data_IF_712536978923
#
_entry.id   IF_712536978923
#
_cell.length_a   1.000
_cell.length_b   1.000
_cell.length_c   1.000
_cell.angle_alpha   90.00
_cell.angle_beta   90.00
_cell.angle_gamma   90.00
#
_symmetry.space_group_name_H-M   'P 1'
#
loop_
_entity.id
_entity.type
_entity.pdbx_description
1 polymer ?
#
# COMPACT_ATOMS: atom_id res chain seq x y z
N UNK A 1 16.91 -34.93 13.08
CA UNK A 1 16.09 -34.11 11.95
C UNK A 1 17.42 -34.05 10.96
N UNK A 2 18.31 -34.50 9.80
CA UNK A 2 18.81 -34.24 8.41
C UNK A 2 18.74 -35.42 7.32
N UNK A 3 17.35 -35.63 7.41
CA UNK A 3 17.61 -36.91 5.95
C UNK A 3 17.31 -35.78 4.54
N UNK A 4 17.06 -34.66 4.64
CA UNK A 4 17.63 -33.56 3.55
C UNK A 4 18.09 -32.60 3.66
N UNK A 5 19.36 -33.04 3.92
CA UNK A 5 20.36 -31.93 3.92
C UNK A 5 20.22 -30.62 4.33
N UNK A 6 19.20 -30.26 4.87
CA UNK A 6 18.80 -28.59 5.12
C UNK A 6 18.94 -28.49 6.34
N UNK A 7 19.24 -27.38 7.06
CA UNK A 7 19.64 -26.48 8.31
C UNK A 7 18.61 -25.43 8.16
N UNK A 8 17.42 -25.50 9.81
CA UNK A 8 17.76 -24.22 9.72
C UNK A 8 18.18 -22.96 9.74
N UNK A 9 17.83 -21.65 9.90
CA UNK A 9 18.78 -20.33 10.00
C UNK A 9 17.87 -20.11 11.38
N UNK A 10 18.84 -19.80 12.46
CA UNK A 10 18.23 -19.50 13.66
C UNK A 10 18.12 -18.38 14.00
N UNK A 11 18.75 -17.43 12.74
CA UNK A 11 18.16 -16.03 12.35
C UNK A 11 16.85 -15.75 12.54
N UNK A 12 16.67 -16.27 11.63
CA UNK A 12 14.81 -16.60 11.01
C UNK A 12 14.22 -17.45 11.61
N UNK A 13 14.32 -17.82 12.74
CA UNK A 13 13.67 -19.21 13.37
C UNK A 13 13.03 -18.64 14.65
N UNK A 14 12.25 -17.91 14.59
CA UNK A 14 11.50 -17.25 15.99
C UNK A 14 10.05 -18.55 16.36
N UNK A 15 10.18 -18.94 17.44
CA UNK A 15 8.77 -19.40 18.07
C UNK A 15 8.12 -18.01 18.83
N UNK A 16 6.88 -17.87 17.90
CA UNK A 16 5.84 -16.81 18.51
C UNK A 16 5.22 -17.09 19.36
N UNK A 17 4.03 -16.82 19.78
CA UNK A 17 2.83 -16.92 20.03
C UNK A 17 1.96 -16.10 19.16
N UNK A 18 0.21 -17.01 18.94
CA UNK A 18 -0.27 -16.32 17.47
C UNK A 18 -0.85 -15.11 18.35
N UNK A 19 -1.19 -15.00 19.97
CA UNK A 19 -1.21 -13.58 20.28
C UNK A 19 -0.15 -12.24 20.21
N UNK A 20 0.87 -12.42 19.68
CA UNK A 20 2.00 -11.67 19.84
C UNK A 20 2.00 -11.52 18.49
N UNK A 21 1.72 -12.58 17.54
CA UNK A 21 1.66 -13.08 15.99
C UNK A 21 3.43 -13.12 15.11
N UNK A 22 3.10 -12.85 13.87
CA UNK A 22 4.42 -12.76 13.10
C UNK A 22 4.08 -12.90 11.68
N UNK A 23 5.26 -12.86 11.20
CA UNK A 23 5.51 -12.13 9.51
C UNK A 23 5.35 -13.32 9.03
N UNK A 24 4.35 -13.39 8.11
CA UNK A 24 4.42 -14.56 7.12
C UNK A 24 3.88 -14.24 5.37
N UNK A 25 4.33 -14.60 4.14
CA UNK A 25 4.29 -14.31 2.85
C UNK A 25 3.68 -12.83 2.82
N UNK A 26 4.47 -12.01 3.61
CA UNK A 26 4.44 -10.58 3.18
C UNK A 26 3.22 -9.65 3.92
N UNK A 27 2.13 -10.83 5.20
CA UNK A 27 1.30 -10.29 6.24
C UNK A 27 1.84 -10.62 7.59
N UNK A 28 1.31 -9.08 8.28
CA UNK A 28 1.25 -9.68 9.43
C UNK A 28 0.36 -10.23 9.90
N UNK A 29 0.43 -11.27 10.57
CA UNK A 29 -0.63 -12.19 11.06
C UNK A 29 -0.66 -11.94 13.07
N UNK A 30 -1.73 -11.77 13.28
CA UNK A 30 -2.49 -11.66 14.73
C UNK A 30 -3.69 -12.31 15.09
N UNK A 31 -3.78 -12.50 16.31
CA UNK A 31 -5.22 -12.68 16.56
C UNK A 31 -6.14 -12.38 15.93
N UNK A 32 -6.42 -10.42 16.05
CA UNK A 32 -7.34 -9.57 15.68
C UNK A 32 -6.92 -9.08 14.10
N UNK A 33 -5.79 -9.29 13.39
CA UNK A 33 -5.65 -8.93 12.44
C UNK A 33 -4.88 -9.32 11.30
N UNK A 34 -4.46 -8.95 9.98
CA UNK A 34 -4.04 -9.36 9.42
C UNK A 34 -3.55 -8.65 8.13
N UNK A 35 -2.54 -7.85 8.28
CA UNK A 35 -2.23 -6.99 7.32
C UNK A 35 -1.02 -7.11 6.60
N UNK A 36 -0.87 -6.26 5.92
CA UNK A 36 0.50 -5.74 5.29
C UNK A 36 1.64 -5.63 6.17
N UNK A 37 2.74 -7.03 6.27
CA UNK A 37 4.13 -6.38 7.02
C UNK A 37 4.23 -5.27 6.76
N UNK A 38 5.02 -4.64 7.80
CA UNK A 38 5.57 -3.63 7.77
C UNK A 38 6.98 -3.22 6.51
N UNK A 39 7.69 -4.13 6.20
CA UNK A 39 8.53 -4.21 5.40
C UNK A 39 7.88 -4.10 4.08
N UNK A 40 6.41 -4.60 3.99
CA UNK A 40 5.93 -4.76 2.73
C UNK A 40 5.24 -3.24 2.78
N UNK A 41 4.67 -2.27 3.23
CA UNK A 41 4.45 -1.30 3.59
C UNK A 41 5.34 -0.30 2.89
N UNK A 42 6.64 -0.46 3.62
CA UNK A 42 7.71 0.32 3.33
C UNK A 42 8.20 -0.08 1.54
N UNK A 43 8.73 -1.27 1.41
CA UNK A 43 8.61 -1.66 0.10
C UNK A 43 7.53 -0.93 -1.07
N UNK A 44 6.22 -0.81 -0.87
CA UNK A 44 5.28 -0.36 -1.91
C UNK A 44 5.63 1.48 -1.40
N UNK A 45 5.58 1.84 -0.12
CA UNK A 45 5.89 3.65 -0.31
C UNK A 45 7.36 3.97 -1.15
N UNK A 46 8.24 2.75 -0.98
CA UNK A 46 9.31 3.26 -1.92
C UNK A 46 9.30 3.04 -3.23
N UNK A 47 8.78 2.58 -3.84
CA UNK A 47 8.04 2.14 -5.35
C UNK A 47 7.56 3.30 -5.73
N UNK A 48 5.99 3.81 -4.90
CA UNK A 48 5.62 5.37 -5.14
C UNK A 48 6.26 6.31 -4.96
N UNK A 49 6.96 6.46 -4.30
CA UNK A 49 7.99 7.76 -3.67
C UNK A 49 8.86 7.60 -5.19
N UNK A 50 9.74 6.22 -5.91
CA UNK A 50 10.61 6.81 -6.84
C UNK A 50 9.76 7.41 -8.51
N UNK A 51 8.44 6.66 -8.34
CA UNK A 51 7.27 7.51 -9.47
C UNK A 51 7.24 8.84 -8.66
N UNK A 52 7.18 9.34 -7.66
CA UNK A 52 6.17 10.61 -7.30
C UNK A 52 7.19 11.72 -7.06
N UNK A 53 8.48 11.99 -7.55
CA UNK A 53 9.93 12.28 -7.21
C UNK A 53 9.44 14.20 -7.52
N UNK A 54 9.31 14.73 -6.04
CA UNK A 54 9.14 16.06 -6.52
C UNK A 54 9.65 16.92 -7.03
N UNK A 55 9.68 17.53 -8.36
CA UNK A 55 10.40 18.10 -9.60
C UNK A 55 10.06 17.32 -10.82
N UNK A 56 9.22 15.99 -10.97
CA UNK A 56 9.12 15.71 -12.22
C UNK A 56 7.47 15.73 -12.24
N UNK A 57 7.54 15.91 -13.86
CA UNK A 57 6.30 16.79 -14.73
C UNK A 57 5.19 15.27 -14.10
N UNK A 58 4.08 15.99 -13.55
CA UNK A 58 3.01 14.92 -13.74
C UNK A 58 2.23 14.66 -14.73
N UNK A 59 2.64 13.82 -15.73
CA UNK A 59 2.06 13.32 -16.47
C UNK A 59 1.06 12.19 -16.69
N UNK A 60 0.26 11.47 -17.74
CA UNK A 60 -0.44 10.32 -17.46
C UNK A 60 0.30 9.48 -17.67
N UNK A 61 1.74 9.04 -18.10
CA UNK A 61 2.45 7.86 -17.60
C UNK A 61 2.76 7.90 -16.26
N UNK A 62 3.08 8.68 -15.38
CA UNK A 62 3.44 8.68 -14.12
C UNK A 62 2.24 8.52 -13.17
N UNK A 63 0.81 8.28 -13.81
CA UNK A 63 0.00 7.79 -12.98
C UNK A 63 -0.57 6.61 -13.48
N UNK A 64 -0.17 5.83 -14.79
CA UNK A 64 -0.17 4.49 -14.83
C UNK A 64 0.45 3.86 -14.29
N UNK A 65 1.57 4.37 -14.46
CA UNK A 65 3.09 3.51 -13.38
C UNK A 65 2.36 3.25 -12.03
N UNK A 66 1.98 4.37 -11.50
CA UNK A 66 1.48 4.34 -9.85
C UNK A 66 0.23 3.45 -10.22
N UNK A 67 -0.47 3.83 -10.83
CA UNK A 67 -1.70 2.44 -11.08
C UNK A 67 -1.38 1.25 -11.12
N UNK A 68 -0.40 1.00 -11.71
CA UNK A 68 0.34 -0.73 -12.28
C UNK A 68 0.87 -1.27 -10.73
N UNK A 69 1.50 -0.20 -9.79
CA UNK A 69 2.12 -0.36 -8.59
C UNK A 69 0.63 -0.63 -7.36
N UNK A 70 0.05 0.30 -7.51
CA UNK A 70 -1.73 -0.01 -6.52
C UNK A 70 -2.32 -1.18 -6.98
N UNK A 71 -2.65 -1.51 -8.15
CA UNK A 71 -3.18 -2.65 -8.60
C UNK A 71 -2.38 -3.78 -8.13
N UNK A 72 -1.40 -3.91 -8.61
CA UNK A 72 -0.51 -5.22 -8.13
C UNK A 72 -0.26 -5.35 -6.75
N UNK A 73 -0.30 -3.97 -5.52
CA UNK A 73 -0.12 -4.31 -4.29
C UNK A 73 -1.91 -4.57 -4.26
N UNK A 74 -3.15 -4.36 -4.00
CA UNK A 74 -4.30 -4.26 -3.96
C UNK A 74 -4.60 -5.66 -4.34
N UNK A 75 -4.41 -6.23 -5.32
CA UNK A 75 -4.45 -7.88 -5.94
C UNK A 75 -4.06 -8.46 -4.88
N UNK A 76 -2.64 -8.44 -4.43
CA UNK A 76 -1.91 -9.43 -3.30
C UNK A 76 -2.62 -9.39 -2.46
N UNK A 77 -2.68 -8.26 -1.58
CA UNK A 77 -2.85 -7.38 -0.04
C UNK A 77 -4.75 -6.98 0.26
N UNK A 78 -5.52 -6.81 -0.80
CA UNK A 78 -6.88 -7.12 -1.18
C UNK A 78 -7.49 -8.38 -0.66
N UNK A 79 -7.11 -9.38 0.21
CA UNK A 79 -7.70 -10.51 -0.27
C UNK A 79 -8.76 -10.63 0.91
N UNK A 80 -9.99 -11.29 0.66
CA UNK A 80 -11.39 -11.25 1.74
C UNK A 80 -10.88 -11.67 3.60
N UNK A 81 -9.87 -12.44 3.68
CA UNK A 81 -8.81 -12.65 4.91
C UNK A 81 -8.02 -11.71 5.45
N UNK A 82 -8.22 -10.79 4.67
CA UNK A 82 -7.50 -9.47 5.14
C UNK A 82 -7.92 -8.42 5.92
N UNK A 83 -7.87 -8.11 7.00
CA UNK A 83 -8.37 -6.42 7.11
C UNK A 83 -7.44 -5.22 7.27
N UNK A 84 -6.90 -5.05 5.78
CA UNK A 84 -6.27 -4.06 5.10
C UNK A 84 -7.29 -2.26 5.33
N UNK A 85 -8.37 -2.68 5.47
CA UNK A 85 -9.23 -1.49 5.15
C UNK A 85 -8.92 0.03 6.20
N UNK A 86 -8.16 0.16 7.28
CA UNK A 86 -7.33 1.10 7.59
C UNK A 86 -6.16 1.25 6.82
N UNK A 87 -5.36 0.73 6.88
CA UNK A 87 -4.21 0.64 6.25
C UNK A 87 -3.93 1.31 4.84
N UNK A 88 -5.18 0.48 3.98
CA UNK A 88 -5.13 1.67 2.73
C UNK A 88 -5.79 2.59 2.30
N UNK A 89 -6.59 2.95 3.45
CA UNK A 89 -7.06 4.88 3.57
C UNK A 89 -5.68 5.60 3.82
N UNK A 90 -4.72 4.96 4.84
CA UNK A 90 -3.96 5.82 5.03
C UNK A 90 -2.87 6.06 3.93
N UNK A 91 -2.38 4.97 3.51
CA UNK A 91 -1.94 4.91 1.93
C UNK A 91 -2.38 5.95 1.01
N UNK A 92 -3.72 5.64 0.97
CA UNK A 92 -4.71 6.11 -0.67
C UNK A 92 -4.11 8.03 -0.22
N UNK A 93 -4.70 8.34 1.13
CA UNK A 93 -3.90 9.64 1.94
C UNK A 93 -3.05 10.00 1.61
N UNK A 94 -1.80 9.64 1.80
CA UNK A 94 -0.36 9.47 1.63
C UNK A 94 -0.38 9.40 0.40
N UNK A 95 -0.30 8.85 -1.01
CA UNK A 95 -0.30 8.72 -2.16
C UNK A 95 -1.26 10.24 -2.72
N UNK A 96 -1.96 10.63 -2.21
CA UNK A 96 -2.97 12.03 -2.78
C UNK A 96 -1.64 12.87 -2.22
N UNK A 97 -0.95 13.27 -0.98
CA UNK A 97 -0.54 14.38 -0.63
C UNK A 97 0.77 14.12 -1.42
N UNK A 98 1.70 13.10 -1.88
CA UNK A 98 2.58 12.95 -2.57
C UNK A 98 2.18 13.48 -4.11
N UNK A 99 0.69 13.52 -4.91
CA UNK A 99 0.69 13.70 -6.38
C UNK A 99 0.40 15.01 -5.83
N UNK A 100 0.00 15.69 -4.90
CA UNK A 100 0.00 17.42 -4.43
C UNK A 100 1.24 17.58 -4.15
N UNK A 101 2.39 17.26 -3.65
CA UNK A 101 3.66 17.55 -3.58
C UNK A 101 4.44 17.51 -5.10
N UNK A 102 4.23 16.68 -5.55
CA UNK A 102 4.50 16.73 -6.89
C UNK A 102 4.30 18.16 -7.83
N UNK A 103 2.69 17.98 -7.91
CA UNK A 103 1.83 19.23 -8.62
C UNK A 103 2.50 20.81 -8.17
N UNK A 104 2.30 20.70 -7.18
CA UNK A 104 2.59 22.61 -6.38
C UNK A 104 4.19 22.49 -5.80
N UNK A 105 5.01 21.57 -5.73
CA UNK A 105 6.51 21.04 -5.68
C UNK A 105 6.95 21.75 -4.34
N UNK A 106 5.21 21.65 -3.15
CA UNK A 106 5.63 21.77 -1.61
C UNK A 106 4.94 20.80 -0.61
N UNK A 107 5.00 20.58 0.22
CA UNK A 107 4.14 20.17 0.88
C UNK A 107 3.43 21.03 1.67
N UNK A 108 2.06 21.01 1.77
CA UNK A 108 1.01 22.05 1.98
C UNK A 108 -0.55 21.75 2.32
N UNK A 109 -0.76 21.63 3.57
CA UNK A 109 -2.30 20.61 3.53
C UNK A 109 -3.47 22.22 2.83
N UNK A 110 -2.90 23.29 2.93
CA UNK A 110 -3.89 24.14 1.75
C UNK A 110 -4.21 23.56 0.17
N UNK A 111 -3.03 23.01 -0.22
CA UNK A 111 -3.21 22.22 -1.55
C UNK A 111 -4.27 21.28 -1.40
N UNK A 112 -4.73 20.70 -0.25
CA UNK A 112 -6.13 19.81 -0.62
C UNK A 112 -7.13 20.63 -0.45
N UNK A 113 -7.49 22.07 -0.66
CA UNK A 113 -8.43 22.73 -1.07
C UNK A 113 -8.34 23.06 -3.03
N UNK A 114 -7.22 23.18 -2.78
CA UNK A 114 -6.67 23.60 -4.45
C UNK A 114 -7.07 22.14 -5.34
N UNK A 115 -6.34 21.08 -4.71
CA UNK A 115 -6.87 19.85 -5.51
C UNK A 115 -7.81 18.79 -4.49
N UNK A 116 -8.78 18.80 -4.69
CA UNK A 116 -9.86 18.03 -4.22
C UNK A 116 -9.77 16.62 -4.45
N UNK A 117 -10.52 15.31 -3.36
CA UNK A 117 -10.21 14.40 -4.17
C UNK A 117 -10.93 13.95 -5.09
N UNK A 118 -11.88 14.64 -5.59
CA UNK A 118 -12.42 14.12 -6.59
C UNK A 118 -11.71 14.15 -8.29
N UNK A 119 -10.59 14.95 -8.22
CA UNK A 119 -9.52 15.43 -9.15
C UNK A 119 -8.73 14.20 -9.36
N UNK A 120 -8.49 13.54 -8.29
CA UNK A 120 -7.18 12.81 -8.36
C UNK A 120 -8.62 11.18 -9.00
N UNK A 121 -9.52 10.64 -8.66
CA UNK A 121 -10.62 9.94 -9.31
C UNK A 121 -11.14 10.10 -10.44
N UNK A 122 -11.61 11.29 -10.96
CA UNK A 122 -12.46 11.63 -11.85
C UNK A 122 -11.11 12.19 -13.09
N UNK A 123 -10.71 13.11 -12.83
CA UNK A 123 -9.45 13.78 -14.05
C UNK A 123 -8.32 12.86 -14.13
N UNK A 124 -7.62 12.44 -13.47
CA UNK A 124 -6.30 11.77 -13.23
C UNK A 124 -6.52 10.48 -13.37
N UNK A 125 -7.78 10.01 -13.19
CA UNK A 125 -7.66 7.89 -12.88
C UNK A 125 -6.93 7.36 -12.05
N UNK A 126 -6.72 8.43 -11.01
CA UNK A 126 -5.60 7.77 -9.99
C UNK A 126 -6.36 6.48 -9.01
N UNK A 127 -6.00 4.87 -9.11
CA UNK A 127 -6.86 4.35 -8.34
C UNK A 127 -6.45 4.21 -6.84
N UNK A 128 -7.41 3.79 -6.25
CA UNK A 128 -7.20 4.37 -4.38
C UNK A 128 -7.12 2.40 -3.85
N UNK A 129 -6.25 2.06 -3.47
CA UNK A 129 -6.15 0.34 -2.37
C UNK A 129 -7.46 0.25 -2.04
N UNK A 130 -7.97 1.35 -1.41
CA UNK A 130 -9.44 1.21 -0.58
C UNK A 130 -10.54 0.40 -1.51
N UNK A 131 -10.72 1.32 -3.21
CA UNK A 131 -11.45 0.17 -3.84
C UNK A 131 -11.52 -1.27 -4.31
N UNK A 132 -10.46 -1.56 -3.97
CA UNK A 132 -10.23 -3.14 -4.41
C UNK A 132 -10.71 -4.15 -3.22
N UNK A 133 -11.15 -3.47 -1.79
CA UNK A 133 -11.62 -4.34 -0.68
C UNK A 133 -12.96 -4.57 -1.01
N UNK A 134 -13.25 -5.69 -0.39
CA UNK A 134 -14.30 -6.58 -0.60
C UNK A 134 -16.03 -5.55 0.26
N UNK A 135 -15.55 -4.41 0.62
CA UNK A 135 -16.37 -3.74 1.44
C UNK A 135 -17.16 -2.77 0.69
N UNK A 136 -16.11 -2.36 -0.45
CA UNK A 136 -16.76 -1.67 -1.59
C UNK A 136 -17.19 -2.27 -3.04
N UNK A 137 -17.12 -3.36 -2.72
CA UNK A 137 -17.96 -4.12 -4.35
C UNK A 137 -19.07 -4.58 -3.80
N UNK A 138 -19.65 -4.45 -2.67
CA UNK A 138 -21.19 -4.94 -2.68
C UNK A 138 -22.73 -4.28 -2.94
N UNK A 139 -22.03 -3.00 -3.80
CA UNK A 139 -23.22 -2.74 -4.12
C UNK A 139 -22.84 -2.10 -6.04
N UNK A 140 -23.52 -3.31 -6.48
CA UNK A 140 -23.63 -3.49 -7.94
C UNK A 140 -25.23 -4.31 -7.90
#
# INVERSE_FOLDING_TARGET
MTELGLSLSPEKTKITSYGKGYDFLGFRLSRLSRTMRAKSVEKFKTKVQEITRRHHNLDGTAIEKRNQVIRGTANYFATEFSTCVFLFQQLDKWIRMRVRCMKFKRKSVNDNYRMKKRVFLKRLGLLELLSFTATTMGHS
#
